data_IF_694411697228
#
_entry.id   IF_694411697228
#
_cell.length_a   1.000
_cell.length_b   1.000
_cell.length_c   1.000
_cell.angle_alpha   90.00
_cell.angle_beta   90.00
_cell.angle_gamma   90.00
#
_symmetry.space_group_name_H-M   'P 1'
#
loop_
_entity.id
_entity.type
_entity.pdbx_description
1 polymer ?
#
# COMPACT_ATOMS: atom_id res chain seq x y z
N UNK A 1 0.37 6.58 3.69
CA UNK A 1 1.27 5.21 2.74
C UNK A 1 1.28 4.25 3.78
N UNK A 2 1.45 3.28 2.89
CA UNK A 2 2.19 2.14 3.49
C UNK A 2 3.57 1.64 2.18
N UNK A 3 4.65 1.24 3.51
CA UNK A 3 5.50 0.32 2.38
C UNK A 3 6.27 -0.83 2.89
N UNK A 4 7.08 -1.82 2.57
CA UNK A 4 6.96 -3.23 3.07
C UNK A 4 8.25 -3.69 2.09
N UNK A 5 9.58 -3.88 2.55
CA UNK A 5 10.66 -4.55 1.63
C UNK A 5 11.10 -5.63 2.35
N UNK A 6 11.17 -6.79 2.13
CA UNK A 6 11.61 -8.18 2.66
C UNK A 6 12.40 -8.81 2.22
N UNK A 7 13.10 -9.62 2.74
CA UNK A 7 13.92 -10.91 2.20
C UNK A 7 13.44 -12.20 3.11
N UNK A 8 13.32 -13.59 2.09
CA UNK A 8 13.35 -14.36 2.82
C UNK A 8 14.40 -15.67 2.41
N UNK A 9 15.31 -16.41 3.19
CA UNK A 9 15.86 -17.27 2.83
C UNK A 9 15.57 -18.36 3.59
N UNK A 10 15.79 -19.97 2.95
CA UNK A 10 15.84 -21.31 3.37
C UNK A 10 16.90 -21.95 2.63
N UNK A 11 17.61 -22.71 3.75
CA UNK A 11 18.47 -23.76 4.01
C UNK A 11 18.13 -24.64 4.11
N UNK A 12 18.38 -25.61 2.77
CA UNK A 12 18.18 -27.39 3.05
C UNK A 12 19.26 -27.72 3.90
N UNK A 13 18.82 -28.49 5.05
CA UNK A 13 19.99 -28.69 6.01
C UNK A 13 21.07 -30.17 5.49
N UNK A 14 20.10 -31.04 4.89
CA UNK A 14 21.09 -31.78 4.09
C UNK A 14 21.37 -32.04 2.82
N UNK A 15 20.87 -30.87 1.67
CA UNK A 15 21.72 -30.47 0.81
C UNK A 15 22.42 -29.45 0.53
N UNK A 16 22.27 -28.32 1.33
CA UNK A 16 22.50 -27.20 1.33
C UNK A 16 22.39 -26.19 0.25
N UNK A 17 20.91 -26.40 -0.21
CA UNK A 17 20.42 -26.01 -1.19
C UNK A 17 19.81 -24.54 -0.56
N UNK A 18 20.10 -23.70 -1.21
CA UNK A 18 19.46 -22.66 -1.03
C UNK A 18 18.07 -21.93 -1.45
N UNK A 19 16.57 -21.60 -1.06
CA UNK A 19 15.76 -21.33 -1.60
C UNK A 19 15.69 -19.43 -1.42
N UNK A 20 15.59 -18.58 -2.07
CA UNK A 20 15.59 -17.06 -1.75
C UNK A 20 14.48 -16.57 -2.67
N UNK A 21 13.67 -15.33 -1.94
CA UNK A 21 13.01 -14.47 -2.78
C UNK A 21 12.77 -13.28 -1.68
N UNK A 22 12.16 -12.01 -2.55
CA UNK A 22 11.99 -10.62 -2.28
C UNK A 22 10.54 -10.37 -1.82
N UNK A 23 9.91 -9.74 -1.45
CA UNK A 23 8.49 -9.27 -1.21
C UNK A 23 8.80 -7.58 -0.90
N UNK A 24 7.55 -7.01 -1.06
CA UNK A 24 7.51 -5.51 -0.60
C UNK A 24 6.50 -4.71 -1.67
N UNK A 25 6.21 -3.51 -1.53
CA UNK A 25 5.63 -2.79 -2.52
C UNK A 25 5.37 -1.35 -1.36
N UNK A 26 4.78 -0.57 -2.43
CA UNK A 26 4.47 0.55 -1.66
C UNK A 26 3.35 1.25 -2.00
N UNK A 27 2.37 2.18 -1.08
CA UNK A 27 0.87 1.89 -1.73
C UNK A 27 0.37 3.69 -0.83
N UNK A 28 -0.17 4.37 -1.72
CA UNK A 28 -1.25 5.48 -1.23
C UNK A 28 -2.55 5.27 -0.59
N UNK A 29 -2.91 5.83 0.06
CA UNK A 29 -4.84 5.31 1.01
C UNK A 29 -4.90 7.46 1.18
N UNK A 30 -5.39 7.80 0.27
CA UNK A 30 -6.09 9.48 0.48
C UNK A 30 -7.01 9.32 1.14
N UNK A 31 -7.30 10.17 1.69
CA UNK A 31 -8.68 10.22 2.14
C UNK A 31 -9.85 11.18 1.05
N UNK A 32 -9.16 12.10 0.41
CA UNK A 32 -9.55 13.12 -0.34
C UNK A 32 -8.29 12.55 -1.82
N UNK A 33 -9.34 12.49 -3.07
CA UNK A 33 -8.32 12.45 -4.21
C UNK A 33 -7.85 13.57 -4.59
N UNK A 34 -6.51 13.83 -4.77
CA UNK A 34 -5.84 14.78 -5.76
C UNK A 34 -4.91 13.93 -6.78
N UNK A 35 -5.78 14.35 -8.19
CA UNK A 35 -4.91 13.65 -9.66
C UNK A 35 -3.47 13.68 -8.92
N UNK A 36 -2.95 14.80 -9.66
CA UNK A 36 -1.89 15.56 -9.31
C UNK A 36 -0.97 14.40 -8.19
N UNK A 37 -1.10 14.36 -6.90
CA UNK A 37 -0.88 13.39 -6.10
C UNK A 37 -0.50 11.99 -6.68
N UNK A 38 -1.39 11.82 -7.22
CA UNK A 38 -2.04 10.55 -7.23
C UNK A 38 -0.55 9.60 -8.42
N UNK A 39 -0.29 10.80 -9.51
CA UNK A 39 0.53 10.52 -10.62
C UNK A 39 1.71 10.75 -9.97
N UNK A 40 1.90 11.50 -9.05
CA UNK A 40 2.84 12.03 -8.07
C UNK A 40 3.90 11.19 -7.42
N UNK A 41 3.24 10.19 -6.85
CA UNK A 41 3.48 8.86 -5.91
C UNK A 41 3.89 8.13 -7.11
N UNK A 42 3.30 7.82 -8.06
CA UNK A 42 3.00 6.73 -9.13
C UNK A 42 4.09 6.65 -9.67
N UNK A 43 4.70 7.93 -10.43
CA UNK A 43 5.69 8.09 -10.91
C UNK A 43 6.99 7.46 -10.99
N UNK A 44 7.88 8.02 -9.26
CA UNK A 44 9.27 7.55 -8.44
C UNK A 44 8.71 5.63 -9.20
N UNK A 45 8.16 5.38 -8.48
CA UNK A 45 8.19 3.82 -8.62
C UNK A 45 7.44 3.18 -10.10
N UNK A 46 7.37 3.81 -10.88
CA UNK A 46 6.94 3.44 -12.39
C UNK A 46 8.84 3.66 -13.22
N UNK A 47 9.34 4.72 -12.30
CA UNK A 47 11.07 5.12 -12.87
C UNK A 47 11.95 3.86 -12.07
N UNK A 48 11.51 3.43 -11.12
CA UNK A 48 12.67 2.19 -10.97
C UNK A 48 12.03 0.73 -11.06
N UNK A 49 10.78 0.41 -11.62
CA UNK A 49 10.65 -0.60 -12.44
C UNK A 49 11.13 -0.25 -13.73
N UNK A 50 10.95 0.89 -14.60
CA UNK A 50 10.54 0.44 -15.73
C UNK A 50 12.93 0.61 -15.72
N UNK A 51 13.54 0.88 -14.78
CA UNK A 51 14.84 1.04 -14.64
C UNK A 51 15.66 -0.71 -14.50
N UNK A 52 14.78 -1.76 -14.46
CA UNK A 52 14.76 -3.24 -14.03
C UNK A 52 14.05 -3.91 -15.23
N UNK A 53 12.97 -3.94 -15.56
CA UNK A 53 12.34 -4.38 -16.27
C UNK A 53 10.95 -3.89 -16.63
N UNK A 54 11.28 -3.23 -17.97
CA UNK A 54 9.76 -2.70 -18.45
C UNK A 54 8.30 -3.30 -18.14
N UNK A 55 7.90 -4.33 -18.02
CA UNK A 55 6.71 -5.02 -17.15
C UNK A 55 6.62 -4.77 -16.41
N UNK A 56 7.52 -4.82 -15.10
CA UNK A 56 7.06 -5.10 -13.54
C UNK A 56 6.14 -3.66 -13.24
N UNK A 57 6.07 -2.58 -13.61
CA UNK A 57 5.49 -1.27 -13.08
C UNK A 57 3.84 -2.29 -13.62
N UNK A 58 3.50 -2.37 -14.58
CA UNK A 58 2.06 -2.82 -15.33
C UNK A 58 2.24 -3.45 -14.06
N UNK A 59 3.01 -4.81 -14.37
CA UNK A 59 2.16 -6.48 -12.99
C UNK A 59 2.12 -6.26 -12.30
N UNK A 60 3.46 -5.17 -11.39
CA UNK A 60 2.99 -5.03 -9.63
C UNK A 60 2.42 -3.82 -9.27
N UNK A 61 1.73 -3.03 -9.67
CA UNK A 61 0.23 -2.18 -9.72
C UNK A 61 -0.77 -2.76 -10.11
N UNK A 62 -0.97 -3.68 -10.99
CA UNK A 62 -2.28 -4.36 -10.90
C UNK A 62 -2.30 -5.61 -9.36
N UNK A 63 -1.07 -6.09 -9.30
CA UNK A 63 -1.07 -7.04 -8.30
C UNK A 63 -1.58 -6.07 -6.97
N UNK A 64 -0.97 -4.55 -6.73
CA UNK A 64 -1.03 -3.97 -5.91
C UNK A 64 -2.89 -3.55 -5.61
N UNK A 65 -3.56 -3.54 -7.04
CA UNK A 65 -4.83 -2.80 -6.59
C UNK A 65 -5.77 -4.13 -6.14
N UNK A 66 -5.12 -5.47 -7.09
CA UNK A 66 -6.00 -6.47 -6.33
C UNK A 66 -5.85 -6.93 -4.98
N UNK A 67 -4.51 -6.78 -4.30
CA UNK A 67 -4.33 -7.18 -3.32
C UNK A 67 -4.95 -6.75 -1.69
N UNK A 68 -4.75 -5.02 -1.95
CA UNK A 68 -5.82 -4.55 -0.84
C UNK A 68 -6.62 -3.81 -1.47
N UNK A 69 -7.52 -5.08 -1.96
CA UNK A 69 -8.94 -4.99 -2.26
C UNK A 69 -9.99 -5.47 -1.10
N UNK A 70 -10.86 -4.92 -0.39
CA UNK A 70 -11.78 -4.70 0.98
C UNK A 70 -12.68 -5.67 0.11
N UNK A 71 -13.45 -6.84 0.22
CA UNK A 71 -13.91 -7.78 -0.54
C UNK A 71 -15.59 -7.50 -0.55
N UNK A 72 -15.87 -7.06 1.22
CA UNK A 72 -16.60 -7.12 2.48
C UNK A 72 -17.64 -5.72 1.80
N UNK A 73 -16.61 -4.47 1.59
CA UNK A 73 -16.87 -3.42 0.67
C UNK A 73 -16.76 -3.47 -0.61
N UNK A 74 -16.37 -3.77 -1.34
CA UNK A 74 -16.10 -3.47 -3.23
C UNK A 74 -15.34 -2.55 -3.50
N UNK A 75 -14.67 -2.19 -2.44
CA UNK A 75 -13.35 -1.06 -3.03
C UNK A 75 -12.29 -1.56 -2.60
N UNK A 76 -11.21 -0.74 -3.08
CA UNK A 76 -10.04 -1.14 -2.56
C UNK A 76 -9.43 0.27 -1.45
N UNK A 77 -8.51 -0.68 -0.69
CA UNK A 77 -8.48 0.23 0.78
C UNK A 77 -7.67 1.72 -0.14
N UNK A 78 -7.12 1.85 -1.26
CA UNK A 78 -6.39 3.05 -1.17
C UNK A 78 -6.19 3.51 -2.71
N UNK A 79 -5.34 3.94 -3.62
CA UNK A 79 -4.92 4.57 -5.02
C UNK A 79 -4.14 2.83 -5.23
N UNK A 80 -3.70 2.05 -4.98
CA UNK A 80 -2.55 1.37 -5.17
C UNK A 80 -1.32 1.86 -5.25
N UNK A 81 -0.14 1.36 -5.79
CA UNK A 81 1.62 1.68 -6.19
C UNK A 81 1.55 0.67 -6.60
N UNK A 82 2.61 -0.33 -5.52
CA UNK A 82 3.53 -1.74 -5.83
C UNK A 82 3.04 -2.21 -5.30
N UNK A 83 2.93 -3.66 -5.52
CA UNK A 83 3.22 -4.61 -4.59
C UNK A 83 3.60 -5.99 -5.74
N UNK A 84 5.06 -6.72 -4.74
CA UNK A 84 5.29 -7.72 -5.48
C UNK A 84 5.24 -8.94 -4.23
N UNK A 85 5.69 -10.22 -4.60
CA UNK A 85 6.10 -11.17 -3.45
C UNK A 85 6.49 -12.37 -4.42
N UNK A 86 7.44 -12.81 -3.63
CA UNK A 86 8.25 -14.11 -4.50
C UNK A 86 8.95 -14.07 -5.46
N UNK A 87 9.53 -12.77 -5.68
CA UNK A 87 10.69 -12.00 -6.89
C UNK A 87 12.05 -13.03 -6.10
N UNK A 88 11.83 -13.99 -6.72
CA UNK A 88 13.17 -14.88 -7.14
C UNK A 88 14.26 -14.99 -7.99
N UNK A 89 13.94 -13.85 -8.92
CA UNK A 89 14.50 -13.74 -10.40
C UNK A 89 15.04 -12.36 -10.64
N UNK A 90 15.68 -11.97 -11.65
CA UNK A 90 17.09 -13.01 -12.57
C UNK A 90 18.50 -13.32 -11.70
N UNK A 91 18.46 -12.88 -10.59
CA UNK A 91 19.36 -13.33 -9.70
C UNK A 91 19.31 -12.35 -8.12
N UNK A 92 19.74 -12.98 -7.43
CA UNK A 92 19.74 -12.18 -6.01
C UNK A 92 20.21 -11.00 -5.73
N UNK A 93 21.08 -10.76 -6.27
CA UNK A 93 22.00 -9.62 -6.70
C UNK A 93 21.07 -8.68 -7.26
N UNK A 94 20.54 -8.58 -8.95
CA UNK A 94 19.61 -8.11 -9.31
C UNK A 94 18.14 -7.91 -8.69
N UNK A 95 17.69 -8.80 -8.05
CA UNK A 95 16.28 -8.54 -7.36
C UNK A 95 17.03 -7.95 -5.78
N UNK A 96 17.78 -7.87 -5.72
CA UNK A 96 18.14 -6.71 -4.69
C UNK A 96 18.23 -5.28 -5.42
N UNK A 97 18.99 -4.97 -5.97
CA UNK A 97 19.39 -4.03 -6.79
C UNK A 97 17.91 -3.05 -7.23
N UNK A 98 16.67 -4.01 -7.35
CA UNK A 98 15.33 -3.65 -7.99
C UNK A 98 14.53 -3.23 -6.28
N UNK A 99 14.57 -4.10 -5.51
CA UNK A 99 14.20 -3.49 -4.02
C UNK A 99 14.73 -2.34 -3.64
N UNK A 100 16.18 -2.20 -3.76
CA UNK A 100 16.98 -1.11 -2.89
C UNK A 100 16.62 0.16 -3.94
N UNK A 101 16.20 0.38 -5.19
CA UNK A 101 15.37 1.52 -5.83
C UNK A 101 14.22 1.71 -5.52
N UNK A 102 13.55 0.43 -5.53
CA UNK A 102 11.92 0.99 -4.69
C UNK A 102 12.24 1.47 -3.75
N UNK A 103 12.79 0.99 -2.49
CA UNK A 103 12.79 1.55 -1.07
C UNK A 103 13.62 3.06 -1.24
N UNK A 104 14.37 3.58 -2.18
CA UNK A 104 14.68 4.84 -2.64
C UNK A 104 13.87 5.55 -3.25
N UNK A 105 12.81 5.01 -3.61
CA UNK A 105 11.97 6.07 -4.38
C UNK A 105 10.84 5.87 -3.40
N UNK A 106 10.24 5.76 -2.01
CA UNK A 106 9.47 5.96 -1.01
C UNK A 106 9.38 7.68 -1.02
N UNK A 107 10.34 8.26 -0.03
CA UNK A 107 11.12 9.31 0.10
C UNK A 107 10.45 10.05 -0.66
N UNK A 108 10.92 10.36 -1.74
CA UNK A 108 9.99 11.14 -3.20
C UNK A 108 8.84 10.78 -3.31
N UNK A 109 8.57 10.10 -3.30
CA UNK A 109 6.94 9.64 -4.11
C UNK A 109 6.07 10.83 -2.91
N UNK A 110 6.23 10.10 -1.51
CA UNK A 110 5.65 10.43 -0.48
C UNK A 110 6.05 11.66 0.41
N UNK A 111 7.15 12.40 0.17
CA UNK A 111 7.04 13.74 1.26
C UNK A 111 6.53 14.84 0.72
N UNK A 112 7.02 14.97 -0.49
CA UNK A 112 5.94 16.05 -1.54
C UNK A 112 4.91 16.36 -1.63
N UNK A 113 4.39 15.03 -1.44
CA UNK A 113 2.35 14.99 -1.20
C UNK A 113 2.05 15.73 0.38
N UNK A 114 2.91 15.00 1.16
CA UNK A 114 2.84 15.46 2.68
C UNK A 114 3.14 16.96 2.81
N UNK A 115 4.15 17.95 2.63
CA UNK A 115 4.97 18.88 2.59
C UNK A 115 3.75 19.75 1.91
N UNK A 116 3.53 19.59 1.03
CA UNK A 116 1.73 20.34 0.10
C UNK A 116 1.03 20.42 0.72
N UNK A 117 0.77 19.18 1.37
CA UNK A 117 -0.95 18.89 1.96
C UNK A 117 -1.12 19.31 3.25
N UNK A 118 -0.23 19.09 4.25
CA UNK A 118 0.07 19.55 5.79
C UNK A 118 -0.47 20.98 6.46
N UNK A 119 -0.79 21.62 5.72
CA UNK A 119 -1.05 23.17 5.84
C UNK A 119 -2.49 23.45 5.46
N UNK A 120 -2.95 22.85 4.72
CA UNK A 120 -4.06 22.76 4.03
C UNK A 120 -5.40 22.71 5.51
N UNK A 121 -6.47 24.15 5.33
CA UNK A 121 -7.27 23.87 6.61
C UNK A 121 -7.89 22.76 6.14
N UNK A 122 -8.79 22.23 7.02
CA UNK A 122 -9.76 21.08 7.23
C UNK A 122 -10.53 21.49 7.93
N UNK A 123 -12.40 21.12 7.94
CA UNK A 123 -13.62 20.96 8.83
C UNK A 123 -13.55 20.07 9.55
N UNK A 124 -14.58 19.85 10.49
CA UNK A 124 -14.79 18.80 11.51
C UNK A 124 -15.33 17.69 10.24
N UNK A 125 -16.01 18.05 9.35
CA UNK A 125 -16.73 17.25 8.26
C UNK A 125 -15.75 16.68 7.98
N UNK A 126 -15.01 17.01 7.10
CA UNK A 126 -13.71 16.48 6.41
C UNK A 126 -12.51 15.69 7.69
N UNK A 127 -12.67 16.18 8.52
CA UNK A 127 -11.77 14.96 9.45
C UNK A 127 -12.69 13.94 9.96
N UNK A 128 -14.09 13.92 10.32
CA UNK A 128 -15.01 12.65 10.16
C UNK A 128 -14.87 12.09 9.63
N UNK A 129 -14.66 12.09 7.68
CA UNK A 129 -14.88 11.56 6.39
C UNK A 129 -12.98 10.69 6.65
N UNK A 130 -12.03 11.43 7.25
CA UNK A 130 -10.82 10.84 6.91
C UNK A 130 -10.98 9.33 8.27
N UNK A 131 -11.89 9.72 9.11
CA UNK A 131 -11.74 9.01 10.25
C UNK A 131 -12.63 7.66 9.86
N UNK A 132 -13.71 8.14 8.99
CA UNK A 132 -14.28 6.62 8.55
C UNK A 132 -13.60 5.59 7.22
N UNK A 133 -12.52 6.69 6.60
CA UNK A 133 -11.50 6.37 5.84
C UNK A 133 -10.53 5.23 6.25
N UNK A 134 -10.39 6.09 7.51
CA UNK A 134 -9.16 5.03 8.71
C UNK A 134 -10.15 3.90 8.93
N UNK A 135 -11.24 3.62 9.20
CA UNK A 135 -12.07 2.41 9.76
C UNK A 135 -11.64 1.26 8.47
N UNK A 136 -11.90 1.86 7.19
CA UNK A 136 -11.56 0.71 5.86
C UNK A 136 -10.33 0.01 6.24
N UNK A 137 -9.22 1.30 6.57
CA UNK A 137 -7.69 0.74 6.70
C UNK A 137 -7.41 -0.47 8.00
N UNK A 138 -8.29 -0.58 9.07
CA UNK A 138 -8.50 -1.18 10.14
C UNK A 138 -9.30 -2.41 9.43
N UNK A 139 -10.21 -2.41 9.05
CA UNK A 139 -10.53 -3.48 8.83
C UNK A 139 -9.88 -4.73 7.84
N UNK A 140 -9.19 -4.04 6.60
CA UNK A 140 -8.69 -4.42 5.50
C UNK A 140 -7.42 -4.84 6.34
N UNK A 141 -6.55 -4.23 7.40
CA UNK A 141 -5.45 -4.88 8.25
C UNK A 141 -5.76 -6.14 8.68
N UNK A 142 -6.73 -5.58 9.48
CA UNK A 142 -7.77 -7.19 10.65
C UNK A 142 -8.17 -8.72 9.74
N UNK A 143 -8.60 -7.85 8.75
CA UNK A 143 -9.44 -9.17 8.05
C UNK A 143 -8.41 -9.93 7.04
N UNK A 144 -7.53 -8.83 5.91
CA UNK A 144 -7.22 -9.03 5.00
C UNK A 144 -5.38 -9.46 5.00
N UNK A 145 -4.84 -8.90 5.58
CA UNK A 145 -3.42 -8.25 5.38
C UNK A 145 -2.74 -9.91 5.74
N UNK A 146 -2.22 -10.48 5.23
CA UNK A 146 -1.52 -11.64 5.47
C UNK A 146 -0.44 -11.48 6.34
N UNK A 147 0.38 -9.89 6.28
CA UNK A 147 1.46 -10.04 7.04
C UNK A 147 0.77 -9.93 8.78
N UNK A 148 -0.11 -9.13 9.29
CA UNK A 148 -0.99 -8.84 10.07
C UNK A 148 -1.80 -9.55 10.76
N UNK A 149 -1.94 -11.08 10.39
CA UNK A 149 -2.24 -12.26 10.35
C UNK A 149 -1.06 -12.84 10.57
N UNK A 150 -0.02 -13.16 9.89
CA UNK A 150 1.12 -13.92 9.80
C UNK A 150 2.07 -13.69 11.62
N UNK A 151 1.73 -12.52 11.75
CA UNK A 151 2.26 -11.91 13.02
C UNK A 151 1.20 -12.38 14.05
N UNK A 152 0.35 -11.61 13.97
CA UNK A 152 -0.86 -12.79 15.44
C UNK A 152 -0.40 -14.06 15.79
N UNK A 153 -0.51 -15.29 14.65
CA UNK A 153 -0.90 -16.19 14.38
C UNK A 153 1.29 -16.37 14.93
N UNK A 154 1.98 -15.74 14.98
CA UNK A 154 3.64 -16.05 15.44
C UNK A 154 4.01 -16.21 16.96
N UNK A 155 3.93 -17.52 17.67
CA UNK A 155 4.29 -17.79 18.89
C UNK A 155 5.43 -16.51 19.15
N UNK A 156 5.03 -15.69 20.83
CA UNK A 156 6.14 -14.93 20.85
C UNK A 156 5.99 -13.27 20.10
N UNK A 157 5.44 -13.25 19.13
CA UNK A 157 5.61 -12.22 18.26
C UNK A 157 5.47 -10.80 19.36
N UNK A 158 5.98 -9.86 18.81
CA UNK A 158 5.89 -8.68 19.49
C UNK A 158 4.69 -7.53 18.82
N UNK A 159 3.84 -7.67 19.81
CA UNK A 159 2.10 -6.91 19.06
C UNK A 159 1.91 -6.19 18.71
N UNK A 160 2.71 -5.26 19.61
CA UNK A 160 3.29 -3.67 19.73
C UNK A 160 3.69 -3.42 18.30
N UNK A 161 4.34 -4.19 17.40
CA UNK A 161 5.11 -3.98 16.23
C UNK A 161 4.28 -4.18 14.94
N UNK A 162 2.97 -4.79 15.43
CA UNK A 162 2.35 -5.12 14.20
C UNK A 162 1.21 -4.20 14.42
N UNK A 163 0.33 -4.16 15.46
CA UNK A 163 -0.28 -2.91 15.55
C UNK A 163 0.13 -1.39 15.17
N UNK A 164 1.41 -1.01 14.86
CA UNK A 164 2.21 0.32 14.43
C UNK A 164 1.43 0.67 13.54
N UNK A 165 0.90 -0.67 12.46
CA UNK A 165 0.25 0.02 11.15
C UNK A 165 -1.58 0.49 11.53
N UNK A 166 -1.68 0.50 12.62
CA UNK A 166 -3.21 0.90 13.43
C UNK A 166 -3.38 2.06 13.29
N UNK A 167 -4.12 3.44 13.11
CA UNK A 167 -4.63 4.69 12.96
C UNK A 167 -4.68 5.08 14.14
N UNK A 168 -4.15 5.89 15.15
CA UNK A 168 -4.30 6.71 16.36
C UNK A 168 -5.93 6.47 16.94
N UNK A 169 -6.67 7.01 15.50
CA UNK A 169 -8.65 7.10 15.75
C UNK A 169 -9.24 6.47 14.36
N UNK A 170 -9.98 5.82 14.61
CA UNK A 170 -10.61 5.69 13.49
C UNK A 170 -12.42 5.34 13.82
N UNK A 171 -13.64 5.58 12.72
CA UNK A 171 -15.02 5.96 13.04
C UNK A 171 -15.66 4.64 11.98
N UNK A 172 -16.96 3.82 12.45
CA UNK A 172 -17.64 3.61 12.04
C UNK A 172 -18.92 4.48 12.31
N UNK A 173 -19.60 4.75 10.96
CA UNK A 173 -20.89 4.99 10.92
C UNK A 173 -21.86 4.20 10.32
N UNK A 174 -22.79 3.77 11.01
CA UNK A 174 -23.94 2.88 10.53
C UNK A 174 -24.69 3.85 9.15
N UNK A 175 -24.61 3.23 8.07
CA UNK A 175 -25.44 3.16 6.95
C UNK A 175 -25.05 4.62 6.49
N UNK A 176 -23.53 5.07 6.72
CA UNK A 176 -22.99 6.63 6.07
C UNK A 176 -23.44 6.75 4.61
N UNK A 177 -24.13 7.51 4.30
CA UNK A 177 -24.00 8.42 3.21
C UNK A 177 -23.05 9.26 2.70
N UNK A 178 -22.32 8.94 2.02
CA UNK A 178 -21.16 9.79 1.64
C UNK A 178 -21.61 10.91 0.17
N UNK A 179 -22.58 10.82 0.00
CA UNK A 179 -22.80 11.70 -1.24
C UNK A 179 -23.22 13.57 -0.89
N UNK A 180 -22.98 13.91 0.21
CA UNK A 180 -23.19 14.58 0.87
C UNK A 180 -22.19 15.73 0.45
N UNK A 181 -20.55 15.63 -0.13
CA UNK A 181 -19.67 15.91 -0.47
C UNK A 181 -19.07 14.73 -1.71
N UNK A 182 -19.17 15.86 -3.01
CA UNK A 182 -18.87 14.75 -4.61
C UNK A 182 -17.14 14.83 -4.68
N UNK A 183 -16.49 15.04 -3.65
CA UNK A 183 -15.03 14.36 -3.22
C UNK A 183 -14.76 13.13 -2.22
N UNK A 184 -15.89 13.12 -2.04
CA UNK A 184 -16.06 11.41 -1.22
C UNK A 184 -16.62 10.79 -2.40
N UNK A 185 -17.42 10.86 -3.37
CA UNK A 185 -17.53 10.29 -4.69
C UNK A 185 -16.76 9.93 -4.98
N UNK A 186 -15.75 11.22 -5.56
CA UNK A 186 -14.59 10.88 -6.70
C UNK A 186 -13.74 9.92 -6.18
N UNK A 187 -13.41 9.94 -4.57
CA UNK A 187 -12.57 8.93 -4.38
C UNK A 187 -13.00 7.77 -4.34
N UNK A 188 -14.18 7.57 -4.07
CA UNK A 188 -15.08 6.12 -3.90
C UNK A 188 -15.00 5.73 -5.56
N UNK A 189 -15.27 6.40 -6.43
CA UNK A 189 -15.64 5.53 -7.89
C UNK A 189 -13.96 5.18 -8.38
N UNK A 190 -13.13 5.80 -8.07
CA UNK A 190 -11.55 5.39 -7.94
C UNK A 190 -11.27 3.93 -7.52
N UNK A 191 -11.53 4.01 -5.86
CA UNK A 191 -11.40 2.80 -5.06
C UNK A 191 -12.28 1.78 -5.80
N UNK A 192 -13.32 1.38 -6.27
CA UNK A 192 -14.32 0.30 -6.90
C UNK A 192 -13.79 0.73 -8.11
N UNK A 193 -13.43 1.35 -8.69
CA UNK A 193 -12.87 0.80 -10.25
C UNK A 193 -11.81 1.67 -10.42
N UNK A 194 -9.97 0.60 -9.34
CA UNK A 194 -8.73 1.16 -10.13
C UNK A 194 -8.38 1.41 -11.25
N UNK A 195 -8.02 2.90 -11.44
CA UNK A 195 -7.40 3.21 -13.11
C UNK A 195 -5.32 3.39 -13.25
N UNK A 196 -5.27 3.74 -14.32
CA UNK A 196 -3.85 3.92 -14.74
C UNK A 196 -3.41 5.30 -14.16
N UNK A 197 -2.28 5.90 -13.37
CA UNK A 197 -2.04 7.39 -12.96
C UNK A 197 -0.96 7.79 -13.62
N UNK A 198 -0.09 6.91 -14.62
CA UNK A 198 0.50 7.07 -15.52
C UNK A 198 1.45 5.77 -17.02
#
# INVERSE_FOLDING_TARGET
MHFNFRYFEVVDVETGKSTWWFGGGCDLTPSYLYDDDARHFHLPFKAACDAHNPTYYADFKKWCDDYFFIKHRGESRGIGGIFFDDLDSPSQSEAFAFVKDCAAAVAPAYLPIVVKRRKMPFTAKEKEWQLIRRGRYVEFNLIYDRGTKFGLFTPNARYESIFVSMPLYAKWVYCHDPSDDPRHIALLDVLKHPREWV
#
